data_IF_400284026943
#
_entry.id   IF_400284026943
#
_cell.length_a   1.000
_cell.length_b   1.000
_cell.length_c   1.000
_cell.angle_alpha   90.00
_cell.angle_beta   90.00
_cell.angle_gamma   90.00
#
_symmetry.space_group_name_H-M   'P 1'
#
loop_
_entity.id
_entity.type
_entity.pdbx_description
1 polymer ?
#
# COMPACT_ATOMS: atom_id res chain seq x y z
N UNK A 1 9.23 0.35 17.70
CA UNK A 1 8.42 1.53 16.68
C UNK A 1 7.02 0.77 16.53
N UNK A 2 5.96 0.89 17.01
CA UNK A 2 4.60 0.71 16.28
C UNK A 2 4.12 1.19 15.24
N UNK A 3 5.06 0.27 14.07
CA UNK A 3 4.65 0.98 12.93
C UNK A 3 2.51 0.91 12.74
N UNK A 4 2.30 1.67 11.83
CA UNK A 4 0.97 2.27 11.70
C UNK A 4 -0.20 1.31 11.03
N UNK A 5 0.50 0.08 11.72
CA UNK A 5 0.15 -1.23 11.03
C UNK A 5 -1.21 -1.83 11.59
N UNK A 6 -1.26 -1.60 12.68
CA UNK A 6 -2.82 -2.04 13.97
C UNK A 6 -3.85 -1.25 12.86
N UNK A 7 -5.13 -2.03 12.75
CA UNK A 7 -6.04 -1.16 12.26
C UNK A 7 -6.86 -0.51 13.33
N UNK A 8 -6.88 -0.51 14.38
CA UNK A 8 -6.98 0.06 15.96
C UNK A 8 -6.20 1.84 15.93
N UNK A 9 -4.85 1.74 15.55
CA UNK A 9 -4.04 2.65 15.84
C UNK A 9 -5.20 3.99 15.20
N UNK A 10 -4.86 5.16 16.33
CA UNK A 10 -5.66 6.26 15.47
C UNK A 10 -5.25 7.10 14.72
N UNK A 11 -4.06 6.86 14.05
CA UNK A 11 -3.25 7.19 12.90
C UNK A 11 -3.79 5.91 11.50
N UNK A 12 -4.57 5.38 11.46
CA UNK A 12 -4.75 4.09 10.56
C UNK A 12 -5.20 4.56 9.27
N UNK A 13 -6.09 5.62 9.86
CA UNK A 13 -6.65 6.24 8.39
C UNK A 13 -6.66 7.76 8.07
N UNK A 14 -6.03 8.01 8.75
CA UNK A 14 -5.23 9.74 8.39
C UNK A 14 -4.27 9.30 6.82
N UNK A 15 -4.79 10.16 6.08
CA UNK A 15 -3.83 10.24 4.53
C UNK A 15 -2.29 10.63 4.60
N UNK A 16 -2.53 11.47 5.51
CA UNK A 16 -0.79 12.36 5.55
C UNK A 16 -0.12 11.07 6.08
N UNK A 17 -0.22 10.58 7.21
CA UNK A 17 0.75 9.42 7.60
C UNK A 17 0.41 8.20 6.52
N UNK A 18 -0.56 8.06 5.84
CA UNK A 18 -0.80 6.72 4.81
C UNK A 18 0.28 6.69 3.87
N UNK A 19 0.29 8.59 3.60
CA UNK A 19 0.99 8.32 1.99
C UNK A 19 2.55 8.64 2.46
N UNK A 20 2.48 8.97 3.58
CA UNK A 20 4.57 9.60 3.84
C UNK A 20 4.26 8.16 4.57
N UNK A 21 3.91 7.00 4.69
CA UNK A 21 4.80 5.82 5.18
C UNK A 21 4.37 4.92 3.78
N UNK A 22 3.43 5.44 2.61
CA UNK A 22 3.53 4.78 0.98
C UNK A 22 5.56 5.28 0.48
N UNK A 23 5.94 6.65 0.63
CA UNK A 23 7.07 6.93 0.46
C UNK A 23 8.38 6.63 0.93
N UNK A 24 7.83 6.41 1.98
CA UNK A 24 8.90 5.51 2.83
C UNK A 24 9.48 4.11 2.31
N UNK A 25 8.23 3.52 2.31
CA UNK A 25 8.54 2.06 1.81
C UNK A 25 8.51 1.89 0.59
N UNK A 26 8.24 3.11 -0.16
CA UNK A 26 8.47 2.88 -1.68
C UNK A 26 9.63 3.16 -2.09
N UNK A 27 10.49 4.19 -1.33
CA UNK A 27 12.17 4.44 -1.07
C UNK A 27 13.27 3.18 -1.35
N UNK A 28 12.28 2.35 0.32
CA UNK A 28 13.22 1.21 0.78
C UNK A 28 13.12 0.07 -0.07
N UNK A 29 11.43 0.12 -0.70
CA UNK A 29 11.38 -1.05 -1.72
C UNK A 29 12.06 -0.98 -3.19
N UNK A 30 12.73 -0.24 -3.53
CA UNK A 30 13.35 0.77 -4.77
C UNK A 30 14.47 0.54 -4.65
N UNK A 31 15.44 1.01 -3.16
CA UNK A 31 16.56 0.66 -3.08
C UNK A 31 16.83 -0.74 -3.25
N UNK A 32 16.63 -1.58 -2.71
CA UNK A 32 16.88 -2.89 -2.05
C UNK A 32 16.50 -4.05 -3.85
N UNK A 33 15.02 -3.55 -4.74
CA UNK A 33 14.50 -4.16 -5.71
C UNK A 33 14.24 -5.70 -5.84
N UNK A 34 14.38 -6.15 -4.54
CA UNK A 34 14.43 -7.93 -4.24
C UNK A 34 12.84 -8.09 -5.08
N UNK A 35 11.78 -7.05 -4.52
CA UNK A 35 10.97 -7.71 -4.43
C UNK A 35 9.86 -8.24 -5.94
N UNK A 36 10.70 -7.63 -6.88
CA UNK A 36 10.13 -7.77 -8.28
C UNK A 36 10.04 -9.47 -9.10
N UNK A 37 10.43 -10.02 -8.54
CA UNK A 37 10.21 -11.56 -8.64
C UNK A 37 8.85 -12.51 -8.21
N UNK A 38 8.15 -11.71 -7.32
CA UNK A 38 7.52 -11.68 -6.42
C UNK A 38 6.05 -11.25 -6.46
N UNK A 39 6.02 -9.87 -7.15
CA UNK A 39 4.78 -9.00 -7.17
C UNK A 39 4.77 -8.04 -8.22
N UNK A 40 4.12 -8.23 -8.77
CA UNK A 40 3.45 -6.90 -10.38
C UNK A 40 3.64 -5.73 -10.11
N UNK A 41 3.39 -5.26 -8.84
CA UNK A 41 3.17 -4.26 -8.16
C UNK A 41 4.43 -3.34 -8.33
N UNK A 42 5.65 -4.12 -8.05
CA UNK A 42 6.82 -3.25 -7.89
C UNK A 42 7.62 -3.11 -9.29
N UNK A 43 7.96 -3.66 -10.47
CA UNK A 43 8.11 -3.48 -11.74
C UNK A 43 7.26 -1.88 -12.05
N UNK A 44 6.28 -1.83 -11.84
CA UNK A 44 5.36 -0.68 -11.59
C UNK A 44 6.17 0.75 -10.87
N UNK A 45 6.05 0.30 -9.66
CA UNK A 45 6.53 1.52 -8.79
C UNK A 45 8.28 1.72 -9.23
N UNK A 46 9.36 0.84 -9.57
CA UNK A 46 10.39 1.08 -10.24
C UNK A 46 10.45 1.69 -11.13
N UNK A 47 9.08 1.85 -11.97
CA UNK A 47 8.99 2.09 -13.53
C UNK A 47 9.04 3.85 -13.17
N UNK A 48 7.98 3.93 -11.94
CA UNK A 48 7.58 5.65 -11.65
C UNK A 48 8.68 6.33 -10.94
N UNK A 49 9.05 5.84 -9.63
CA UNK A 49 11.34 6.06 -9.28
C UNK A 49 11.78 6.62 -9.94
N UNK A 50 11.75 5.25 -11.24
CA UNK A 50 12.97 5.63 -12.43
C UNK A 50 13.12 7.11 -13.33
N UNK A 51 11.70 7.38 -13.48
CA UNK A 51 11.35 8.63 -14.14
C UNK A 51 12.55 10.04 -13.97
N UNK A 52 12.54 10.02 -12.46
CA UNK A 52 12.69 10.91 -11.63
C UNK A 52 14.43 11.04 -11.26
N UNK A 53 15.66 11.86 -11.98
CA UNK A 53 16.75 12.36 -12.24
C UNK A 53 17.04 11.54 -10.49
N UNK A 54 16.64 11.89 -9.30
CA UNK A 54 16.97 11.77 -7.96
C UNK A 54 16.42 10.43 -7.58
N UNK A 55 15.71 9.60 -8.00
CA UNK A 55 14.70 8.82 -8.11
C UNK A 55 14.28 8.73 -6.28
N UNK A 56 13.32 9.55 -5.89
CA UNK A 56 12.97 9.88 -4.94
C UNK A 56 11.42 9.86 -4.85
N UNK A 57 11.22 8.98 -4.23
CA UNK A 57 9.76 8.23 -3.98
C UNK A 57 8.85 9.56 -3.81
N UNK A 58 8.90 10.11 -2.99
CA UNK A 58 8.17 11.24 -2.75
C UNK A 58 7.69 12.24 -4.20
N UNK A 59 8.02 12.15 -5.06
CA UNK A 59 8.05 12.86 -6.57
C UNK A 59 6.92 11.76 -7.11
N UNK A 60 6.39 10.57 -6.73
CA UNK A 60 5.56 10.26 -6.79
C UNK A 60 4.18 10.80 -6.99
N UNK A 61 3.10 10.91 -7.90
CA UNK A 61 1.75 11.90 -7.66
C UNK A 61 0.92 10.35 -7.40
N UNK A 62 -0.45 10.79 -6.34
CA UNK A 62 -1.29 9.94 -5.89
C UNK A 62 -1.68 8.67 -6.43
N UNK A 63 -2.02 9.58 -8.09
CA UNK A 63 -2.12 8.49 -9.25
C UNK A 63 -1.09 7.19 -9.15
N UNK A 64 -0.34 7.49 -9.51
CA UNK A 64 1.16 6.85 -9.75
C UNK A 64 1.04 5.58 -8.37
N UNK A 65 0.67 6.54 -7.04
CA UNK A 65 1.01 5.74 -5.92
C UNK A 65 -0.59 4.41 -5.52
N UNK A 66 -1.46 5.34 -6.06
CA UNK A 66 -2.79 4.21 -6.31
C UNK A 66 -2.45 3.32 -7.26
N UNK A 67 -2.08 3.23 -8.22
CA UNK A 67 -1.88 2.11 -9.16
C UNK A 67 -1.00 1.20 -8.42
N UNK A 68 0.43 1.63 -7.91
CA UNK A 68 0.74 0.48 -7.44
C UNK A 68 0.42 -0.31 -6.42
N UNK A 69 -0.32 0.05 -5.61
CA UNK A 69 -1.71 0.00 -4.74
C UNK A 69 -2.45 -1.42 -5.56
N UNK A 70 -3.13 -1.07 -6.29
CA UNK A 70 -4.01 -1.33 -7.00
C UNK A 70 -3.62 -2.54 -7.64
N UNK A 71 -2.10 -2.90 -8.30
CA UNK A 71 -1.33 -4.02 -8.82
C UNK A 71 -1.10 -4.63 -7.79
N UNK A 72 -1.68 -4.83 -6.19
CA UNK A 72 -1.38 -5.93 -5.40
C UNK A 72 -2.58 -6.73 -5.04
N UNK A 73 -2.20 -7.55 -5.35
CA UNK A 73 -3.33 -8.52 -4.95
C UNK A 73 -3.05 -9.79 -3.02
N UNK A 74 -2.75 -9.39 -2.39
CA UNK A 74 -2.63 -9.50 -1.42
C UNK A 74 -1.90 -10.95 -1.30
N UNK A 75 -1.18 -11.41 -1.80
CA UNK A 75 -0.60 -13.10 -1.66
C UNK A 75 0.44 -12.93 -0.82
N UNK A 76 0.73 -11.95 -0.06
CA UNK A 76 2.14 -11.96 0.55
C UNK A 76 3.47 -12.73 0.52
N UNK A 77 3.88 -12.72 -0.99
CA UNK A 77 5.08 -13.79 -1.05
C UNK A 77 5.59 -12.60 -1.67
N UNK A 78 6.33 -11.57 -1.86
CA UNK A 78 7.09 -10.37 -1.34
C UNK A 78 7.29 -10.10 0.20
N UNK A 79 6.29 -10.20 1.24
CA UNK A 79 6.55 -10.09 2.62
C UNK A 79 7.51 -11.09 3.15
N UNK A 80 6.94 -12.10 2.72
CA UNK A 80 7.67 -13.83 3.44
C UNK A 80 8.75 -14.01 3.24
N UNK A 81 9.60 -13.54 1.28
CA UNK A 81 11.01 -13.32 1.13
C UNK A 81 11.96 -11.80 1.50
N UNK A 82 11.10 -10.73 1.88
CA UNK A 82 11.46 -9.51 2.36
C UNK A 82 12.67 -9.63 3.43
N UNK A 83 14.31 -9.28 3.77
CA UNK A 83 14.63 -9.21 4.92
C UNK A 83 14.16 -7.91 6.05
N UNK A 84 13.27 -7.40 5.63
CA UNK A 84 13.07 -5.87 6.14
C UNK A 84 11.96 -5.92 7.31
N UNK A 85 11.62 -7.14 7.20
CA UNK A 85 9.58 -7.00 8.08
C UNK A 85 10.19 -6.69 9.49
N UNK A 86 8.43 -6.73 9.73
CA UNK A 86 8.43 -6.16 11.13
C UNK A 86 8.83 -7.71 12.16
N UNK A 87 10.04 -6.88 13.20
CA UNK A 87 10.05 -8.24 14.16
C UNK A 87 11.81 -9.29 13.66
N UNK A 88 12.22 -8.43 12.28
CA UNK A 88 13.71 -9.00 11.62
C UNK A 88 14.26 -8.14 11.83
N UNK A 89 13.94 -6.52 11.04
CA UNK A 89 14.48 -5.10 11.04
C UNK A 89 14.15 -4.10 11.59
N UNK A 90 14.44 -2.98 11.48
CA UNK A 90 14.15 -1.83 12.39
C UNK A 90 13.57 -1.13 11.31
N UNK A 91 13.41 -1.35 10.12
CA UNK A 91 12.74 -0.81 9.14
C UNK A 91 11.06 -1.27 9.15
N UNK A 92 10.93 -2.27 9.50
CA UNK A 92 9.20 -3.00 9.82
C UNK A 92 8.60 -2.77 8.86
N UNK A 93 9.12 -3.13 7.53
CA UNK A 93 8.74 -3.36 6.28
C UNK A 93 7.37 -4.09 5.86
N UNK A 94 6.22 -3.92 6.09
CA UNK A 94 4.80 -4.55 5.86
C UNK A 94 4.50 -4.11 4.27
N UNK A 95 4.65 -4.33 3.38
CA UNK A 95 3.94 -3.90 1.96
C UNK A 95 2.35 -4.31 2.01
N UNK A 96 2.69 -5.89 2.22
CA UNK A 96 0.86 -6.17 2.26
C UNK A 96 0.03 -5.28 2.45
N UNK A 97 0.23 -5.14 3.77
CA UNK A 97 -0.41 -4.69 4.94
C UNK A 97 -0.57 -2.99 5.23
N UNK A 98 0.68 -2.61 4.27
CA UNK A 98 0.37 -1.08 3.69
C UNK A 98 -0.72 -0.64 2.88
N UNK A 99 -0.51 -2.01 2.01
CA UNK A 99 -1.56 -1.37 0.54
C UNK A 99 -3.01 -2.15 0.89
N UNK A 100 -3.41 -3.03 2.25
CA UNK A 100 -4.68 -3.18 2.75
C UNK A 100 -5.08 -1.92 3.68
N UNK A 101 -4.23 -0.81 4.31
CA UNK A 101 -4.36 0.05 5.13
C UNK A 101 -4.76 1.31 3.66
N UNK A 102 -3.81 1.47 2.88
CA UNK A 102 -4.51 2.36 1.40
C UNK A 102 -5.93 2.25 1.34
N UNK A 103 -6.16 0.83 0.82
CA UNK A 103 -7.33 0.88 0.67
C UNK A 103 -8.77 1.19 1.89
N UNK A 104 -8.27 0.91 2.74
CA UNK A 104 -9.13 1.02 3.87
C UNK A 104 -9.29 2.67 4.77
N UNK A 105 -8.05 3.29 3.97
CA UNK A 105 -7.95 4.74 4.23
C UNK A 105 -9.10 5.43 3.11
N UNK A 106 -8.52 4.92 1.81
CA UNK A 106 -9.26 5.15 0.62
C UNK A 106 -11.08 4.85 0.54
N UNK A 107 -11.17 4.03 1.08
CA UNK A 107 -12.30 3.87 1.64
C UNK A 107 -13.50 4.68 2.71
N UNK A 108 -12.62 4.84 3.63
CA UNK A 108 -13.11 6.20 4.47
C UNK A 108 -13.09 7.22 4.16
N UNK A 109 -12.45 7.87 3.14
CA UNK A 109 -12.18 9.24 2.47
C UNK A 109 -13.06 9.51 1.89
N UNK A 110 -13.47 8.50 0.85
CA UNK A 110 -14.14 8.33 -0.19
C UNK A 110 -13.61 8.39 -1.50
N UNK A 111 -12.17 8.14 -1.96
CA UNK A 111 -11.57 8.14 -2.50
C UNK A 111 -11.64 6.80 -3.56
N UNK A 112 -12.70 6.16 -3.50
CA UNK A 112 -13.13 5.31 -4.51
C UNK A 112 -14.83 5.28 -5.02
N UNK A 113 -14.53 5.29 -6.61
CA UNK A 113 -15.70 5.28 -7.44
C UNK A 113 -17.17 5.05 -6.67
N UNK A 114 -18.10 5.82 -7.12
CA UNK A 114 -19.45 5.84 -6.15
C UNK A 114 -20.09 4.61 -6.73
N UNK A 115 -19.83 4.13 -7.87
CA UNK A 115 -20.15 2.70 -7.99
C UNK A 115 -19.48 1.65 -7.20
N UNK A 116 -18.39 1.67 -7.55
CA UNK A 116 -17.89 0.43 -6.26
C UNK A 116 -18.32 0.24 -4.85
N UNK A 117 -18.26 1.82 -4.18
CA UNK A 117 -18.91 2.33 -3.28
C UNK A 117 -20.29 1.61 -2.73
N UNK A 118 -21.13 1.59 -3.58
CA UNK A 118 -22.12 1.19 -3.84
C UNK A 118 -22.73 -0.14 -3.98
N UNK A 119 -21.84 -0.85 -4.94
CA UNK A 119 -21.42 -2.27 -4.70
C UNK A 119 -21.20 -3.09 -3.29
N UNK A 120 -19.93 -2.68 -3.16
CA UNK A 120 -19.32 -3.10 -1.70
C UNK A 120 -20.22 -2.53 -0.42
N UNK A 121 -20.89 -1.85 -0.73
CA UNK A 121 -21.90 -1.87 0.28
C UNK A 121 -23.36 -2.86 0.16
N UNK A 122 -24.03 -2.97 -1.32
CA UNK A 122 -25.08 -4.01 -1.01
C UNK A 122 -24.68 -5.54 -1.31
N UNK A 123 -23.52 -5.59 -1.85
CA UNK A 123 -22.96 -7.22 -1.88
C UNK A 123 -22.51 -7.21 -0.01
N UNK A 124 -21.51 -6.39 0.50
CA UNK A 124 -21.17 -6.87 1.93
C UNK A 124 -22.16 -6.71 3.09
N UNK A 125 -23.69 -6.30 2.74
CA UNK A 125 -24.56 -6.79 3.65
C UNK A 125 -25.55 -8.32 3.00
N UNK A 126 -24.82 -9.02 3.31
CA UNK A 126 -25.17 -10.37 3.20
C UNK A 126 -26.83 -10.64 3.80
N UNK A 127 -27.30 -10.00 4.74
CA UNK A 127 -28.65 -10.25 5.33
C UNK A 127 -29.74 -9.28 4.23
N UNK A 128 -28.85 -8.51 3.07
CA UNK A 128 -29.98 -7.98 2.10
C UNK A 128 -29.93 -8.87 0.91
N UNK A 129 -29.24 -10.06 0.97
CA UNK A 129 -29.13 -10.48 0.02
C UNK A 129 -29.82 -12.53 0.21
N UNK A 130 -30.49 -12.69 1.44
CA UNK A 130 -30.75 -13.66 1.81
C UNK A 130 -31.36 -13.65 3.45
#
# INVERSE_FOLDING_TARGET
MTITYDPNHPKYLDEADVRAELTRVYDLCHGCRLCFKYCTSFPTLFKFVDKHDDQDAGKLTIAEQDQVVDECFQCKLCYINCPYIPGQHEWALDFPRLMLRVDAMRQATKQVPVRKRLTTSFMGHTDALG
#
